data_IF_525230460289
#
_entry.id   IF_525230460289
#
_cell.length_a   1.000
_cell.length_b   1.000
_cell.length_c   1.000
_cell.angle_alpha   90.00
_cell.angle_beta   90.00
_cell.angle_gamma   90.00
#
_symmetry.space_group_name_H-M   'P 1'
#
loop_
_entity.id
_entity.type
_entity.pdbx_description
1 polymer ?
#
# COMPACT_ATOMS: atom_id res chain seq x y z
N UNK A 1 -14.59 -9.36 14.18
CA UNK A 1 -15.90 -8.95 13.28
C UNK A 1 -16.16 -8.54 12.37
N UNK A 2 -17.44 -8.53 11.38
CA UNK A 2 -17.19 -8.19 10.70
C UNK A 2 -17.41 -6.75 9.86
N UNK A 3 -17.45 -6.14 10.70
CA UNK A 3 -18.02 -4.40 10.94
C UNK A 3 -16.90 -3.47 11.34
N UNK A 4 -16.39 -2.40 10.76
CA UNK A 4 -15.72 -1.24 10.98
C UNK A 4 -16.05 -0.64 12.64
N UNK A 5 -15.79 -1.20 13.61
CA UNK A 5 -16.07 -0.53 14.78
C UNK A 5 -15.26 0.91 14.59
N UNK A 6 -15.93 1.79 15.19
CA UNK A 6 -15.44 2.85 15.30
C UNK A 6 -13.74 3.35 15.59
N UNK A 7 -13.67 2.70 16.88
CA UNK A 7 -11.79 2.79 17.09
C UNK A 7 -10.93 2.00 16.00
N UNK A 8 -11.70 0.85 15.21
CA UNK A 8 -10.70 0.64 14.19
C UNK A 8 -10.59 1.46 13.08
N UNK A 9 -11.84 2.08 12.48
CA UNK A 9 -12.01 3.64 11.60
C UNK A 9 -11.02 4.69 11.81
N UNK A 10 -10.79 4.67 13.58
CA UNK A 10 -9.65 5.61 14.01
C UNK A 10 -8.32 5.24 12.85
N UNK A 11 -7.97 3.86 13.53
CA UNK A 11 -6.48 3.27 12.80
C UNK A 11 -6.38 3.36 11.05
N UNK A 12 -7.74 3.17 11.05
CA UNK A 12 -7.32 3.13 9.03
C UNK A 12 -7.05 4.79 8.55
N UNK A 13 -8.42 5.90 9.28
CA UNK A 13 -8.04 7.48 8.94
C UNK A 13 -6.41 7.31 9.68
N UNK A 14 -5.95 7.30 10.81
CA UNK A 14 -4.62 7.61 10.55
C UNK A 14 -3.27 7.18 9.96
N UNK A 15 -3.44 5.66 9.44
CA UNK A 15 -2.78 5.43 8.63
C UNK A 15 -2.37 5.76 7.35
N UNK A 16 -0.86 5.91 7.34
CA UNK A 16 -0.58 6.80 5.89
C UNK A 16 -0.21 5.55 5.32
N UNK A 17 0.20 4.24 6.03
CA UNK A 17 0.73 3.08 4.67
C UNK A 17 -0.22 1.70 4.85
N UNK A 18 -0.20 0.93 4.11
CA UNK A 18 -1.06 -0.16 4.24
C UNK A 18 -0.24 -1.23 3.65
N UNK A 19 -0.17 -2.51 3.99
CA UNK A 19 0.42 -3.59 2.76
C UNK A 19 -0.60 -4.63 2.47
N UNK A 20 -1.37 -4.50 0.76
CA UNK A 20 -2.25 -5.14 0.49
C UNK A 20 -1.17 -6.79 0.06
N UNK A 21 -2.10 -7.49 1.12
CA UNK A 21 -2.07 -9.07 0.14
C UNK A 21 -2.72 -9.38 -0.78
N UNK A 22 -2.57 -10.18 -1.45
CA UNK A 22 -3.40 -10.90 -2.79
C UNK A 22 -2.99 -12.34 -3.46
N UNK A 23 -4.01 -12.91 -3.65
CA UNK A 23 -3.72 -14.14 -4.16
C UNK A 23 -4.50 -14.62 -5.31
N UNK A 24 -4.22 -15.22 -6.05
CA UNK A 24 -4.92 -15.24 -7.60
C UNK A 24 -3.95 -16.11 -8.88
N UNK A 25 -3.28 -17.30 -8.17
CA UNK A 25 -2.11 -17.85 -9.10
C UNK A 25 -1.11 -17.56 -8.36
N UNK A 26 -0.17 -16.18 -7.79
CA UNK A 26 0.34 -16.14 -7.05
C UNK A 26 0.39 -14.83 -5.78
N UNK A 27 0.62 -15.80 -4.80
CA UNK A 27 0.77 -14.94 -3.69
C UNK A 27 1.03 -13.43 -3.73
N UNK A 28 0.98 -12.58 -3.53
CA UNK A 28 1.18 -11.21 -3.59
C UNK A 28 1.17 -10.39 -2.39
N UNK A 29 2.22 -9.55 -1.69
CA UNK A 29 2.28 -8.15 -0.50
C UNK A 29 2.96 -7.32 -0.82
N UNK A 30 2.13 -6.25 -1.32
CA UNK A 30 2.56 -5.27 -2.28
C UNK A 30 2.41 -3.95 -1.39
N UNK A 31 3.43 -3.15 -1.25
CA UNK A 31 3.27 -1.86 -0.21
C UNK A 31 2.25 -0.60 -0.78
N UNK A 32 1.01 -0.43 -0.08
CA UNK A 32 0.49 0.90 -0.36
C UNK A 32 0.54 2.20 0.89
N UNK A 33 0.70 3.34 0.31
CA UNK A 33 1.19 3.93 0.87
C UNK A 33 0.37 5.68 -0.04
N UNK A 34 -0.39 6.69 1.06
CA UNK A 34 -0.46 7.74 0.73
C UNK A 34 -0.74 8.94 2.09
N UNK A 35 -1.07 10.33 2.26
CA UNK A 35 -1.53 10.81 3.30
C UNK A 35 -2.41 9.72 3.74
N UNK A 36 -2.42 9.92 5.26
CA UNK A 36 -3.20 9.54 6.19
C UNK A 36 -4.52 9.33 5.96
N UNK A 37 -5.43 8.33 5.98
CA UNK A 37 -6.71 7.47 5.65
C UNK A 37 -7.11 7.82 3.95
N UNK A 38 -5.95 7.25 3.19
CA UNK A 38 -5.69 6.98 2.08
C UNK A 38 -6.49 6.11 1.56
N UNK A 39 -6.93 4.95 2.67
CA UNK A 39 -8.06 3.80 2.52
C UNK A 39 -9.08 4.22 2.77
N UNK A 40 -10.35 4.72 1.96
CA UNK A 40 -11.23 5.43 2.43
C UNK A 40 -12.62 4.38 3.03
N UNK A 41 -13.11 4.55 3.77
CA UNK A 41 -14.05 4.50 4.70
C UNK A 41 -15.64 4.67 4.13
N UNK A 42 -16.05 4.24 2.70
CA UNK A 42 -16.99 4.12 2.82
C UNK A 42 -18.62 4.24 3.70
N UNK A 43 -18.66 2.66 4.30
CA UNK A 43 -19.61 2.36 5.58
C UNK A 43 -18.41 1.63 6.44
N UNK A 44 -19.38 0.91 7.28
CA UNK A 44 -18.80 0.10 8.28
C UNK A 44 -18.45 -1.31 7.58
N UNK A 45 -18.63 -1.39 6.23
CA UNK A 45 -18.49 -2.78 5.54
C UNK A 45 -17.30 -2.85 4.57
N UNK A 46 -17.42 -1.26 4.20
CA UNK A 46 -16.65 -1.22 2.92
C UNK A 46 -15.34 -0.39 2.95
N UNK A 47 -14.39 -0.32 2.20
CA UNK A 47 -13.09 -0.12 1.87
C UNK A 47 -13.25 0.54 0.53
N UNK A 48 -12.42 1.40 0.12
CA UNK A 48 -11.94 2.12 -1.15
C UNK A 48 -10.34 2.28 -0.95
N UNK A 49 -9.88 1.80 -2.23
CA UNK A 49 -8.76 2.18 -2.05
C UNK A 49 -8.44 2.52 -3.47
N UNK A 50 -7.87 3.78 -3.97
CA UNK A 50 -7.31 4.66 -5.07
C UNK A 50 -6.23 3.30 -5.41
N UNK A 51 -5.95 2.88 -6.72
CA UNK A 51 -5.06 2.48 -7.33
C UNK A 51 -4.08 3.49 -7.62
N UNK A 52 -3.16 4.10 -7.41
CA UNK A 52 -2.21 4.97 -8.04
C UNK A 52 -1.40 4.79 -8.87
N UNK A 53 -0.73 5.49 -9.32
CA UNK A 53 0.68 5.11 -10.19
C UNK A 53 2.32 4.84 -9.42
N UNK A 54 2.44 3.65 -9.69
CA UNK A 54 3.62 3.15 -8.98
C UNK A 54 4.50 2.70 -9.81
N UNK A 55 5.01 1.17 -9.97
CA UNK A 55 6.06 0.60 -10.54
C UNK A 55 5.22 -0.10 -11.82
N UNK A 56 4.13 0.44 -11.99
CA UNK A 56 3.57 -0.79 -13.31
C UNK A 56 3.10 -1.98 -13.30
N UNK A 57 3.15 -2.44 -12.55
CA UNK A 57 2.96 -3.86 -11.70
C UNK A 57 1.64 -3.87 -11.68
N UNK A 58 0.52 -5.09 -11.88
CA UNK A 58 -0.84 -5.47 -12.15
C UNK A 58 -0.70 -6.56 -10.98
N UNK A 59 0.39 -7.10 -10.50
CA UNK A 59 0.19 -8.49 -9.67
C UNK A 59 -1.22 -8.49 -9.04
N UNK A 60 -1.40 -7.53 -8.25
CA UNK A 60 -2.52 -7.56 -7.68
C UNK A 60 -3.88 -6.82 -7.92
N UNK A 61 -3.86 -6.49 -9.36
CA UNK A 61 -4.91 -6.59 -10.06
C UNK A 61 -5.37 -7.37 -10.57
N UNK A 62 -4.26 -8.24 -11.48
CA UNK A 62 -4.52 -9.59 -11.73
C UNK A 62 -5.03 -11.01 -11.10
N UNK A 63 -4.42 -10.74 -9.58
CA UNK A 63 -4.72 -11.58 -8.74
C UNK A 63 -6.31 -11.16 -8.16
N UNK A 64 -6.70 -10.34 -7.63
CA UNK A 64 -7.82 -9.71 -7.15
C UNK A 64 -8.95 -10.48 -8.66
N UNK A 65 -8.51 -10.18 -9.79
CA UNK A 65 -9.30 -10.41 -10.42
C UNK A 65 -9.81 -12.00 -10.65
N UNK A 66 -8.63 -13.22 -10.26
CA UNK A 66 -8.93 -14.49 -10.56
C UNK A 66 -9.27 -14.72 -8.97
N UNK A 67 -8.98 -14.18 -8.04
CA UNK A 67 -9.48 -14.11 -6.63
C UNK A 67 -9.67 -13.15 -5.70
N UNK A 68 -10.81 -12.79 -5.46
CA UNK A 68 -11.13 -11.36 -4.56
C UNK A 68 -10.79 -11.44 -3.56
N UNK A 69 -10.22 -12.57 -3.00
CA UNK A 69 -9.93 -12.52 -1.51
C UNK A 69 -8.47 -11.53 -0.76
N UNK A 70 -8.56 -10.61 -0.27
CA UNK A 70 -7.76 -9.78 0.03
C UNK A 70 -7.36 -9.56 1.49
N UNK A 71 -5.89 -8.82 1.57
CA UNK A 71 -5.78 -9.06 3.02
C UNK A 71 -5.19 -7.08 3.35
N UNK A 72 -5.65 -6.46 4.35
CA UNK A 72 -4.82 -5.24 4.31
C UNK A 72 -4.13 -5.23 5.62
N UNK A 73 -2.94 -5.13 5.91
CA UNK A 73 -1.94 -4.61 6.94
C UNK A 73 -1.82 -3.52 7.72
N UNK A 74 -2.34 -2.69 8.52
CA UNK A 74 -2.32 -1.24 8.35
C UNK A 74 -1.03 -0.88 9.59
N UNK A 75 -0.07 -0.02 8.78
CA UNK A 75 0.80 0.26 9.76
C UNK A 75 0.85 1.91 10.25
N UNK A 76 1.16 2.18 11.18
CA UNK A 76 0.72 3.91 11.66
C UNK A 76 2.19 4.17 12.47
N UNK A 77 2.83 5.20 11.87
CA UNK A 77 4.19 5.43 12.33
C UNK A 77 4.36 5.66 14.09
N UNK A 78 5.16 5.32 14.58
CA UNK A 78 4.98 5.70 16.39
C UNK A 78 3.95 4.81 17.05
N UNK A 79 3.02 3.88 16.21
CA UNK A 79 1.92 3.00 17.01
C UNK A 79 2.20 1.44 16.72
N UNK A 80 2.10 1.30 17.92
CA UNK A 80 2.89 -0.31 18.17
C UNK A 80 1.96 -1.05 17.62
N UNK A 81 0.97 -1.02 17.80
CA UNK A 81 -0.48 -1.74 17.56
C UNK A 81 -0.70 -1.64 15.62
N UNK A 82 -1.18 -2.80 14.76
CA UNK A 82 -1.40 -3.27 13.34
C UNK A 82 -2.75 -3.30 13.12
N UNK A 83 -3.62 -2.82 12.54
CA UNK A 83 -4.72 -3.43 12.19
C UNK A 83 -4.69 -4.08 10.78
N UNK A 84 -5.61 -5.39 10.87
CA UNK A 84 -5.85 -6.35 9.79
C UNK A 84 -7.12 -5.96 9.32
N UNK A 85 -7.15 -6.40 8.17
CA UNK A 85 -8.69 -6.29 7.74
C UNK A 85 -8.31 -7.43 6.59
N UNK A 86 -9.14 -8.56 6.74
CA UNK A 86 -9.67 -9.28 5.33
C UNK A 86 -10.97 -9.23 4.84
N UNK A 87 -10.85 -9.20 3.19
CA UNK A 87 -12.44 -8.92 2.96
C UNK A 87 -12.35 -9.58 1.46
N UNK A 88 -13.36 -9.32 0.43
CA UNK A 88 -13.35 -9.75 -1.06
C UNK A 88 -13.11 -8.19 -1.71
N UNK A 89 -12.53 -8.27 -2.73
CA UNK A 89 -12.07 -7.03 -3.53
C UNK A 89 -12.77 -7.14 -4.82
N UNK A 90 -13.34 -6.15 -5.26
CA UNK A 90 -13.89 -6.06 -6.58
C UNK A 90 -13.03 -4.29 -6.85
N UNK A 91 -12.59 -4.73 -8.69
CA UNK A 91 -12.32 -3.24 -9.19
C UNK A 91 -12.79 -2.22 -9.91
N UNK A 92 -13.51 -1.27 -9.32
CA UNK A 92 -13.81 -0.46 -10.11
C UNK A 92 -13.31 0.76 -11.30
N UNK A 93 -13.89 1.08 -12.46
CA UNK A 93 -12.92 1.90 -13.54
C UNK A 93 -14.51 3.29 -13.63
N UNK A 94 -15.65 3.09 -12.52
CA UNK A 94 -16.74 3.79 -12.78
C UNK A 94 -15.89 5.54 -12.74
N UNK A 95 -16.80 6.28 -13.70
CA UNK A 95 -15.63 7.62 -13.64
C UNK A 95 -16.19 8.57 -12.17
N UNK A 96 -17.64 8.59 -12.14
CA UNK A 96 -17.73 9.62 -11.07
C UNK A 96 -16.64 8.71 -9.38
N UNK A 97 -16.41 7.87 -9.32
CA UNK A 97 -15.92 7.25 -8.49
C UNK A 97 -14.62 7.44 -8.82
N UNK A 98 -13.62 7.49 -9.81
CA UNK A 98 -12.11 8.07 -10.16
C UNK A 98 -12.52 9.31 -9.97
N UNK A 99 -12.93 10.05 -10.53
CA UNK A 99 -13.52 11.46 -10.27
C UNK A 99 -13.52 11.76 -8.51
N UNK A 100 -14.31 11.03 -8.13
CA UNK A 100 -14.34 11.41 -6.27
C UNK A 100 -12.15 11.33 -5.92
N UNK A 101 -11.55 10.63 -6.20
CA UNK A 101 -10.42 10.17 -6.03
C UNK A 101 -9.18 11.19 -6.51
N UNK A 102 -9.74 11.81 -7.38
CA UNK A 102 -8.57 12.96 -7.78
C UNK A 102 -7.77 13.69 -6.83
N UNK A 103 -6.67 13.85 -6.84
CA UNK A 103 -5.51 14.59 -6.42
C UNK A 103 -4.87 15.47 -7.50
N UNK A 104 -4.88 16.67 -7.08
CA UNK A 104 -4.34 18.01 -8.14
C UNK A 104 -5.01 17.52 -10.08
N UNK A 105 -6.33 17.03 -9.99
CA UNK A 105 -6.63 16.88 -10.80
C UNK A 105 -6.48 15.59 -11.45
N UNK A 106 -5.43 14.77 -11.20
CA UNK A 106 -5.34 13.29 -11.92
C UNK A 106 -6.00 12.41 -11.07
N UNK A 107 -6.52 11.82 -11.64
CA UNK A 107 -7.47 10.54 -11.12
C UNK A 107 -6.99 9.20 -11.09
N UNK A 108 -7.42 8.28 -10.07
CA UNK A 108 -6.94 6.75 -10.16
C UNK A 108 -6.93 6.33 -11.40
N UNK A 109 -6.50 4.99 -11.91
CA UNK A 109 -6.41 4.13 -12.38
C UNK A 109 -8.15 3.44 -12.51
N UNK A 110 -7.73 2.82 -11.36
CA UNK A 110 -8.94 1.83 -10.94
C UNK A 110 -9.34 2.37 -9.49
N UNK A 111 -10.37 2.21 -8.64
CA UNK A 111 -10.36 1.78 -7.35
C UNK A 111 -11.01 0.61 -6.61
N UNK A 112 -10.13 -0.42 -5.66
CA UNK A 112 -10.40 -1.53 -5.37
C UNK A 112 -11.06 -1.03 -4.48
N UNK A 113 -12.48 -1.94 -4.52
CA UNK A 113 -13.52 -1.55 -3.61
C UNK A 113 -13.55 -2.62 -2.63
N UNK A 114 -13.15 -3.05 -1.19
CA UNK A 114 -13.06 -4.23 -0.31
C UNK A 114 -14.87 -4.33 0.29
N UNK A 115 -14.75 -5.12 0.36
CA UNK A 115 -16.24 -5.84 1.54
C UNK A 115 -15.54 -6.53 2.59
N UNK A 116 -15.33 -5.82 3.97
CA UNK A 116 -14.70 -6.47 5.07
C UNK A 116 -15.42 -7.60 5.31
N UNK A 117 -14.67 -8.51 5.38
CA UNK A 117 -15.14 -10.16 5.94
C UNK A 117 -14.93 -10.18 7.81
N UNK A 118 -13.49 -9.72 8.00
CA UNK A 118 -13.30 -9.78 9.27
C UNK A 118 -11.96 -8.69 9.75
N UNK A 119 -12.13 -7.95 10.36
CA UNK A 119 -11.42 -6.65 11.50
C UNK A 119 -10.80 -6.81 12.62
N UNK A 120 -9.40 -6.70 12.75
CA UNK A 120 -8.87 -6.81 14.06
C UNK A 120 -7.57 -6.11 14.23
N UNK A 121 -7.62 -5.56 15.49
CA UNK A 121 -5.84 -5.48 15.27
C UNK A 121 -5.10 -6.26 16.34
N UNK A 122 -3.83 -6.37 16.01
CA UNK A 122 -2.72 -7.10 16.70
C UNK A 122 -1.65 -6.16 17.49
N UNK A 123 -1.60 -7.02 18.58
CA UNK A 123 -0.39 -6.71 19.39
C UNK A 123 0.57 -5.93 19.12
N UNK A 124 1.16 -5.07 19.68
CA UNK A 124 2.58 -3.92 19.63
C UNK A 124 3.80 -5.23 19.66
N UNK A 125 3.50 -6.30 19.71
CA UNK A 125 5.00 -7.23 20.41
C UNK A 125 6.07 -7.07 19.34
N UNK A 126 5.26 -7.71 17.99
CA UNK A 126 6.32 -7.40 16.59
C UNK A 126 7.14 -6.25 16.62
N UNK A 127 6.23 -5.16 16.79
CA UNK A 127 6.93 -3.96 16.33
C UNK A 127 7.73 -3.34 18.18
N UNK A 128 7.39 -3.97 19.13
CA UNK A 128 8.33 -3.72 19.77
C UNK A 128 9.78 -4.19 20.15
N UNK A 129 9.53 -5.79 19.74
CA UNK A 129 10.84 -6.16 19.49
C UNK A 129 11.75 -6.16 17.90
N UNK A 130 11.06 -5.42 17.40
CA UNK A 130 12.24 -4.96 15.92
C UNK A 130 12.53 -3.51 16.11
N UNK A 131 11.55 -2.85 17.65
CA UNK A 131 12.63 -1.42 17.85
C UNK A 131 12.26 -0.67 16.43
N UNK A 132 10.94 -0.85 15.61
CA UNK A 132 10.77 -0.30 14.60
C UNK A 132 10.45 1.00 14.56
N UNK A 133 9.86 1.62 15.10
CA UNK A 133 9.75 3.29 15.01
C UNK A 133 10.97 3.90 15.87
N UNK A 134 12.13 3.08 16.23
CA UNK A 134 12.96 4.21 17.04
C UNK A 134 14.62 4.95 15.73
N UNK A 135 13.96 6.08 15.81
CA UNK A 135 15.01 6.75 15.01
C UNK A 135 16.35 6.79 14.87
N UNK A 136 16.72 5.87 15.76
CA UNK A 136 18.29 5.84 16.32
C UNK A 136 18.47 4.50 15.72
N UNK A 137 17.37 3.14 15.51
CA UNK A 137 17.55 2.29 14.68
C UNK A 137 17.57 2.62 13.19
N UNK A 138 17.01 3.51 12.59
CA UNK A 138 16.89 3.78 11.03
C UNK A 138 18.14 3.67 10.59
N UNK A 139 18.33 3.09 9.14
CA UNK A 139 19.41 2.46 8.48
C UNK A 139 19.80 3.60 7.51
N UNK A 140 20.91 4.39 7.60
CA UNK A 140 21.22 4.96 6.77
C UNK A 140 21.25 4.65 5.37
N UNK A 141 21.01 4.99 4.46
CA UNK A 141 20.28 5.19 2.58
C UNK A 141 21.46 4.25 2.30
N UNK A 142 22.76 4.98 2.27
CA UNK A 142 23.69 4.58 1.70
C UNK A 142 24.78 3.57 2.66
N UNK A 143 23.90 2.69 3.50
CA UNK A 143 24.82 1.23 4.43
C UNK A 143 23.82 0.03 2.90
N UNK A 144 23.41 0.18 2.43
CA UNK A 144 22.42 -0.66 1.33
C UNK A 144 22.83 -0.34 0.01
N UNK A 145 22.81 -1.24 -1.11
CA UNK A 145 22.93 -1.52 -2.64
C UNK A 145 21.97 -0.02 -3.00
N UNK A 146 22.19 0.68 -3.45
CA UNK A 146 21.37 1.55 -4.33
C UNK A 146 20.25 1.49 -5.28
N UNK A 147 18.85 1.74 -5.35
CA UNK A 147 18.28 0.84 -6.99
C UNK A 147 18.59 0.60 -7.69
N UNK A 148 19.60 1.73 -8.16
CA UNK A 148 20.46 1.68 -10.15
C UNK A 148 21.55 0.42 -10.12
N UNK A 149 21.71 0.24 -8.75
CA UNK A 149 22.97 -0.94 -8.28
C UNK A 149 22.21 -2.10 -8.33
N UNK A 150 21.32 -2.13 -7.36
CA UNK A 150 20.34 -3.60 -7.35
C UNK A 150 19.47 -3.98 -9.14
N UNK A 151 19.42 -2.90 -9.93
CA UNK A 151 18.56 -3.39 -11.12
C UNK A 151 19.71 -3.30 -12.05
N UNK A 152 20.90 -3.09 -11.81
CA UNK A 152 22.15 -3.37 -12.75
C UNK A 152 22.34 -4.83 -12.72
N UNK A 153 22.44 -5.30 -11.06
CA UNK A 153 23.05 -6.53 -11.50
C UNK A 153 22.30 -7.16 -11.52
N UNK A 154 21.07 -7.42 -11.28
CA UNK A 154 19.78 -8.30 -11.20
C UNK A 154 19.24 -8.67 -12.73
N UNK A 155 19.44 -7.18 -13.66
CA UNK A 155 19.39 -7.16 -15.41
C UNK A 155 20.57 -7.37 -16.02
N UNK A 156 21.71 -8.08 -15.50
CA UNK A 156 22.66 -8.18 -16.16
C UNK A 156 23.00 -7.17 -16.69
N UNK A 157 23.10 -6.04 -16.35
CA UNK A 157 23.23 -4.30 -16.89
C UNK A 157 22.31 -3.70 -17.91
N UNK A 158 21.25 -4.44 -18.50
CA UNK A 158 20.23 -4.01 -19.25
C UNK A 158 19.87 -2.39 -18.86
N UNK A 159 19.68 -2.46 -17.32
CA UNK A 159 18.97 -1.04 -16.95
C UNK A 159 19.83 -1.09 -15.82
N UNK A 160 19.49 -0.13 -15.04
CA UNK A 160 20.18 0.64 -13.68
C UNK A 160 21.02 1.67 -13.79
N UNK A 161 22.14 1.39 -12.74
CA UNK A 161 23.28 2.25 -12.65
C UNK A 161 23.27 3.65 -12.44
N UNK A 162 24.30 4.09 -12.20
CA UNK A 162 24.68 5.71 -11.26
C UNK A 162 23.33 6.42 -11.98
N UNK A 163 23.18 6.52 -13.82
CA UNK A 163 22.57 7.50 -13.98
C UNK A 163 20.58 7.04 -13.59
N UNK A 164 20.18 6.03 -13.70
CA UNK A 164 19.20 5.75 -12.96
C UNK A 164 18.95 6.40 -11.71
N UNK A 165 19.91 6.47 -10.83
CA UNK A 165 20.04 6.63 -9.27
C UNK A 165 20.14 8.12 -8.97
N UNK A 166 20.65 9.06 -10.04
CA UNK A 166 20.87 10.31 -9.87
C UNK A 166 19.32 10.75 -10.42
N UNK A 167 18.31 10.31 -11.69
CA UNK A 167 17.21 10.69 -12.16
C UNK A 167 16.06 10.03 -11.37
N UNK A 168 16.40 9.37 -10.48
CA UNK A 168 15.87 8.45 -9.44
C UNK A 168 14.39 9.30 -8.56
N UNK A 169 15.14 10.76 -7.94
CA UNK A 169 14.51 11.39 -6.78
C UNK A 169 13.17 12.38 -7.92
N UNK A 170 13.47 13.08 -8.92
CA UNK A 170 13.10 14.03 -9.96
C UNK A 170 11.96 13.22 -10.38
N UNK A 171 12.34 12.00 -10.69
CA UNK A 171 11.45 10.73 -11.55
C UNK A 171 10.41 10.40 -10.51
N UNK A 172 10.34 10.27 -8.87
CA UNK A 172 9.70 9.97 -8.04
C UNK A 172 8.94 11.00 -7.84
N UNK A 173 9.52 12.15 -7.95
CA UNK A 173 8.40 13.44 -7.48
C UNK A 173 7.54 13.63 -8.66
N UNK A 174 8.02 13.81 -9.71
CA UNK A 174 6.78 13.98 -10.97
C UNK A 174 5.95 13.55 -11.35
N UNK A 175 5.67 12.01 -10.91
CA UNK A 175 5.23 10.64 -11.31
C UNK A 175 4.55 9.87 -9.77
N UNK A 176 4.43 10.88 -8.98
CA UNK A 176 3.84 10.61 -7.60
C UNK A 176 2.22 10.30 -7.74
N UNK A 177 1.80 11.07 -8.56
CA UNK A 177 0.56 10.70 -9.16
C UNK A 177 0.19 11.19 -10.58
#
# INVERSE_FOLDING_TARGET
MPTLHPHYQALIRAAPFAVLATVGGMVDASPRGDGPGFVHIEDERTLMLPDRRGNNRIDSLRNIVADPRVALLFLIPGVGETLRVNGRAAISVAPDLLARFAIEGKEPRSVIVIAVETVFFQCSRAVVRADLWNPAKQVRRDALPSTGTMLKDLSQARVGGEEYDRALPERVRTTLY
#
